data_IF_048534815635
#
_entry.id   IF_048534815635
#
_cell.length_a   1.000
_cell.length_b   1.000
_cell.length_c   1.000
_cell.angle_alpha   90.00
_cell.angle_beta   90.00
_cell.angle_gamma   90.00
#
_symmetry.space_group_name_H-M   'P 1'
#
loop_
_entity.id
_entity.type
_entity.pdbx_description
1 polymer ?
#
# COMPACT_ATOMS: atom_id res chain seq x y z
N UNK A 1 -61.99 -39.10 -29.78
CA UNK A 1 -62.81 -38.68 -29.71
C UNK A 1 -62.47 -37.23 -28.73
N UNK A 2 -61.67 -36.42 -29.08
CA UNK A 2 -61.74 -35.50 -30.13
C UNK A 2 -62.41 -34.15 -29.97
N UNK A 3 -62.03 -33.20 -30.06
CA UNK A 3 -62.70 -32.03 -30.57
C UNK A 3 -63.17 -31.27 -29.29
N UNK A 4 -62.67 -30.11 -28.64
CA UNK A 4 -62.83 -28.68 -28.32
C UNK A 4 -62.00 -27.74 -27.98
N UNK A 5 -60.29 -27.81 -28.34
CA UNK A 5 -59.06 -27.05 -28.28
C UNK A 5 -59.24 -25.95 -29.33
N UNK A 6 -60.26 -25.99 -30.04
CA UNK A 6 -59.86 -24.93 -31.21
C UNK A 6 -60.77 -23.63 -31.04
N UNK A 7 -61.68 -23.33 -30.20
CA UNK A 7 -62.71 -22.23 -30.51
C UNK A 7 -62.50 -20.87 -29.54
N UNK A 8 -61.15 -20.96 -28.70
CA UNK A 8 -61.01 -19.44 -27.76
C UNK A 8 -59.51 -19.17 -28.39
N UNK A 9 -58.96 -19.20 -29.49
CA UNK A 9 -58.12 -18.37 -30.35
C UNK A 9 -57.90 -17.66 -31.16
N UNK A 10 -59.46 -17.49 -31.56
CA UNK A 10 -60.01 -16.20 -32.84
C UNK A 10 -60.73 -15.38 -32.15
N UNK A 11 -61.11 -15.07 -30.95
CA UNK A 11 -61.69 -13.89 -30.33
C UNK A 11 -60.94 -12.68 -29.32
N UNK A 12 -59.54 -12.87 -29.81
CA UNK A 12 -58.67 -12.09 -28.97
C UNK A 12 -57.44 -11.57 -29.97
N UNK A 13 -57.85 -11.51 -31.22
CA UNK A 13 -57.02 -10.70 -32.46
C UNK A 13 -57.77 -10.24 -33.24
N UNK A 14 -58.49 -9.54 -32.66
CA UNK A 14 -59.49 -8.46 -33.72
C UNK A 14 -60.03 -7.05 -32.62
N UNK A 15 -59.38 -6.84 -31.64
CA UNK A 15 -59.45 -5.51 -31.26
C UNK A 15 -58.04 -4.55 -31.22
N UNK A 16 -57.63 -4.31 -32.92
CA UNK A 16 -56.50 -3.26 -33.34
C UNK A 16 -57.90 -2.78 -34.01
N UNK A 17 -57.97 -1.38 -33.93
CA UNK A 17 -57.64 -0.23 -34.49
C UNK A 17 -58.21 1.20 -33.61
N UNK A 18 -57.10 2.00 -33.41
CA UNK A 18 -57.34 3.22 -32.20
C UNK A 18 -56.07 2.78 -31.28
N UNK A 19 -54.68 3.08 -31.17
CA UNK A 19 -53.74 3.37 -30.54
C UNK A 19 -52.38 3.33 -31.34
N UNK A 20 -51.94 4.01 -31.96
CA UNK A 20 -50.85 4.19 -32.72
C UNK A 20 -50.74 5.37 -33.15
N UNK A 21 -50.28 6.46 -32.23
CA UNK A 21 -49.52 7.79 -32.97
C UNK A 21 -48.95 8.85 -31.47
N UNK A 22 -47.95 8.14 -30.47
CA UNK A 22 -47.34 9.14 -30.02
C UNK A 22 -46.03 8.61 -29.49
N UNK A 23 -45.25 8.67 -30.59
CA UNK A 23 -44.12 8.79 -30.61
C UNK A 23 -43.70 9.95 -30.13
N UNK A 24 -42.56 10.64 -29.56
CA UNK A 24 -42.22 11.90 -29.29
C UNK A 24 -42.96 13.06 -28.04
N UNK A 25 -42.36 13.13 -27.04
CA UNK A 25 -41.82 14.08 -26.23
C UNK A 25 -41.86 13.73 -25.06
N UNK A 26 -41.17 12.77 -24.74
CA UNK A 26 -40.64 12.85 -22.76
C UNK A 26 -39.39 13.09 -22.53
N UNK A 27 -39.07 14.50 -22.37
CA UNK A 27 -38.27 15.43 -22.52
C UNK A 27 -36.84 14.90 -21.39
N UNK A 28 -35.58 14.48 -22.18
CA UNK A 28 -34.17 14.79 -21.70
C UNK A 28 -34.53 15.35 -20.40
N UNK A 29 -34.02 14.48 -19.34
CA UNK A 29 -32.92 14.69 -18.37
C UNK A 29 -31.62 13.87 -18.15
N UNK A 30 -30.69 14.45 -18.82
CA UNK A 30 -29.37 14.04 -18.76
C UNK A 30 -28.86 13.30 -17.54
N UNK A 31 -29.14 12.43 -16.96
CA UNK A 31 -28.10 11.68 -16.26
C UNK A 31 -27.43 10.59 -16.96
N UNK A 32 -26.53 10.97 -17.29
CA UNK A 32 -24.86 10.21 -17.35
C UNK A 32 -24.82 9.89 -16.40
N UNK A 33 -25.77 9.19 -15.80
CA UNK A 33 -24.84 8.16 -14.34
C UNK A 33 -23.85 7.63 -14.88
N UNK A 34 -22.16 8.27 -14.84
CA UNK A 34 -21.19 7.88 -14.37
C UNK A 34 -21.29 6.58 -13.53
N UNK A 35 -21.61 5.27 -13.70
CA UNK A 35 -21.27 4.26 -12.27
C UNK A 35 -20.08 4.49 -12.78
N UNK A 36 -18.93 5.24 -11.59
CA UNK A 36 -17.63 4.95 -11.20
C UNK A 36 -17.20 3.67 -10.70
N UNK A 37 -16.75 3.36 -11.75
CA UNK A 37 -15.88 2.11 -10.76
C UNK A 37 -15.45 1.85 -9.72
N UNK A 38 -16.04 1.35 -9.12
CA UNK A 38 -15.81 0.77 -7.76
C UNK A 38 -13.61 0.60 -8.04
N UNK A 39 -12.70 1.29 -7.21
CA UNK A 39 -11.06 1.19 -7.49
C UNK A 39 -11.34 -0.03 -6.83
N UNK A 40 -10.07 -0.98 -7.97
CA UNK A 40 -9.53 -2.03 -7.61
C UNK A 40 -8.80 -1.61 -6.19
N UNK A 41 -8.37 -2.80 -5.79
CA UNK A 41 -7.68 -2.60 -4.71
C UNK A 41 -6.20 -2.19 -4.62
N UNK A 42 -5.36 -2.77 -5.98
CA UNK A 42 -4.42 -2.49 -6.54
C UNK A 42 -4.36 -0.77 -6.57
N UNK A 43 -5.38 -0.42 -7.12
CA UNK A 43 -5.37 1.34 -7.62
C UNK A 43 -5.63 1.86 -6.23
N UNK A 44 -5.78 1.21 -5.43
CA UNK A 44 -6.47 2.13 -3.50
C UNK A 44 -4.75 2.16 -3.49
N UNK A 45 -4.07 0.98 -3.38
CA UNK A 45 -2.55 1.45 -3.12
C UNK A 45 -1.73 1.73 -3.82
N UNK A 46 -2.17 1.84 -5.20
CA UNK A 46 -0.89 2.92 -5.79
C UNK A 46 -1.03 4.08 -5.34
N UNK A 47 -3.14 4.53 -5.33
CA UNK A 47 -3.05 5.95 -5.15
C UNK A 47 -2.72 6.22 -3.44
N UNK A 48 -2.63 5.44 -2.68
CA UNK A 48 -2.42 5.60 -1.18
C UNK A 48 -0.54 5.98 -1.31
N UNK A 49 -0.05 5.12 -2.16
CA UNK A 49 1.52 4.89 -2.16
C UNK A 49 1.69 6.18 -2.64
N UNK A 50 1.57 6.84 -3.89
CA UNK A 50 2.04 7.94 -4.35
C UNK A 50 1.38 9.76 -3.99
N UNK A 51 0.33 9.33 -2.80
CA UNK A 51 -0.27 10.50 -2.47
C UNK A 51 0.48 10.77 -1.18
N UNK A 52 0.77 9.56 -0.62
CA UNK A 52 2.18 9.61 0.87
C UNK A 52 3.51 9.98 0.33
N UNK A 53 4.06 9.57 -1.20
CA UNK A 53 4.76 9.67 -1.43
C UNK A 53 5.55 11.46 -1.53
N UNK A 54 4.33 12.47 -2.25
CA UNK A 54 4.16 13.99 -2.84
C UNK A 54 4.46 14.43 -1.22
N UNK A 55 3.51 13.84 -0.38
CA UNK A 55 3.24 14.79 1.24
C UNK A 55 5.00 14.19 1.80
N UNK A 56 5.28 13.32 1.56
CA UNK A 56 6.81 13.00 2.30
C UNK A 56 7.99 13.73 1.71
N UNK A 57 8.01 14.15 0.90
CA UNK A 57 8.79 14.56 -0.27
C UNK A 57 8.85 16.13 -0.82
N UNK A 58 7.60 16.59 -0.35
CA UNK A 58 7.08 18.30 -0.67
C UNK A 58 7.32 18.55 -1.86
N UNK A 59 7.14 17.65 -2.91
CA UNK A 59 6.94 17.58 -4.40
C UNK A 59 5.79 18.01 -4.95
N UNK A 60 5.84 19.43 -5.60
CA UNK A 60 4.35 19.68 -5.96
C UNK A 60 4.00 19.06 -7.53
N UNK A 61 3.33 18.79 -7.11
CA UNK A 61 2.72 17.29 -8.28
C UNK A 61 3.61 16.11 -9.00
N UNK A 62 4.96 16.50 -8.82
CA UNK A 62 5.93 15.39 -9.47
C UNK A 62 5.75 13.87 -8.12
N UNK A 63 5.26 12.92 -8.24
CA UNK A 63 5.56 12.06 -7.53
C UNK A 63 6.89 11.44 -8.27
N UNK A 64 8.02 10.95 -7.43
CA UNK A 64 9.22 10.33 -7.71
C UNK A 64 8.76 9.28 -9.04
N UNK A 65 9.91 9.21 -9.95
CA UNK A 65 9.65 8.22 -10.81
C UNK A 65 9.97 6.84 -10.21
N UNK A 66 10.91 6.76 -9.48
CA UNK A 66 10.84 5.71 -8.79
C UNK A 66 10.20 5.28 -7.65
N UNK A 67 9.04 5.73 -7.63
CA UNK A 67 7.60 5.31 -6.52
C UNK A 67 6.57 4.94 -7.78
N UNK A 68 6.55 6.04 -8.86
CA UNK A 68 5.81 5.90 -10.25
C UNK A 68 5.49 4.55 -10.96
N UNK A 69 7.49 3.69 -10.98
CA UNK A 69 7.40 2.19 -11.26
C UNK A 69 6.82 1.06 -11.12
N UNK A 70 6.24 1.55 -9.71
CA UNK A 70 5.32 0.09 -9.33
C UNK A 70 3.74 0.31 -9.40
N UNK A 71 3.65 1.38 -9.98
CA UNK A 71 1.94 1.10 -10.20
C UNK A 71 1.62 0.00 -10.80
N UNK A 72 0.66 -0.52 -10.79
CA UNK A 72 -0.17 -1.77 -11.25
C UNK A 72 0.72 -3.48 -11.03
N UNK A 73 1.95 -2.79 -10.34
CA UNK A 73 2.50 -4.32 -9.93
C UNK A 73 1.97 -5.05 -9.11
N UNK A 74 1.59 -6.10 -9.48
CA UNK A 74 1.08 -6.53 -8.53
C UNK A 74 2.07 -7.90 -7.41
N UNK A 75 3.21 -7.79 -8.19
CA UNK A 75 4.77 -8.25 -7.34
C UNK A 75 5.05 -7.46 -6.24
N UNK A 76 4.43 -6.07 -5.92
CA UNK A 76 5.23 -5.18 -5.33
C UNK A 76 5.21 -5.62 -3.88
N UNK A 77 4.25 -6.53 -3.41
CA UNK A 77 4.74 -6.56 -1.73
C UNK A 77 6.10 -8.18 -2.05
N UNK A 78 5.77 -9.22 -2.97
CA UNK A 78 6.71 -9.85 -3.01
C UNK A 78 8.15 -9.31 -2.87
N UNK A 79 8.34 -7.92 -3.67
CA UNK A 79 9.68 -7.35 -3.74
C UNK A 79 10.03 -6.70 -2.09
N UNK A 80 9.04 -6.34 -1.23
CA UNK A 80 9.02 -6.14 0.24
C UNK A 80 9.70 -7.27 0.88
N UNK A 81 8.74 -8.02 0.73
CA UNK A 81 8.85 -9.83 1.52
C UNK A 81 11.28 -9.64 1.31
N UNK A 82 11.47 -10.06 0.21
CA UNK A 82 12.47 -10.07 -0.68
C UNK A 82 13.38 -8.99 0.23
N UNK A 83 13.31 -7.73 0.41
CA UNK A 83 13.54 -6.68 0.96
C UNK A 83 13.96 -7.12 2.54
N UNK A 84 12.46 -7.48 2.99
CA UNK A 84 12.81 -7.54 4.57
C UNK A 84 13.44 -8.90 4.69
N UNK A 85 13.71 -10.21 3.69
CA UNK A 85 14.23 -11.42 4.17
C UNK A 85 16.12 -11.25 4.35
N UNK A 86 16.33 -10.16 2.79
CA UNK A 86 17.77 -10.00 2.97
C UNK A 86 18.17 -9.16 4.24
N UNK A 87 17.31 -8.36 4.90
CA UNK A 87 18.10 -7.16 6.27
C UNK A 87 17.96 -7.76 7.21
N UNK A 88 16.97 -9.09 7.77
CA UNK A 88 16.83 -10.04 8.76
C UNK A 88 16.35 -10.87 8.25
N UNK A 89 16.72 -12.39 8.17
CA UNK A 89 16.37 -13.72 7.69
C UNK A 89 15.74 -14.39 8.80
N UNK A 90 15.76 -13.39 10.03
CA UNK A 90 14.56 -14.52 11.67
C UNK A 90 13.32 -13.20 11.43
N UNK A 91 12.88 -12.54 10.39
CA UNK A 91 11.92 -11.91 10.47
C UNK A 91 10.98 -12.75 9.26
N UNK A 92 9.48 -13.51 10.13
CA UNK A 92 8.84 -13.53 8.93
C UNK A 92 8.26 -12.79 8.00
N UNK A 93 9.18 -12.94 7.03
CA UNK A 93 9.18 -11.49 5.85
C UNK A 93 7.36 -11.69 5.38
N UNK A 94 6.62 -12.77 5.11
CA UNK A 94 5.56 -12.93 4.17
C UNK A 94 4.78 -12.47 5.83
N UNK A 95 4.39 -13.22 6.73
CA UNK A 95 3.54 -12.06 7.24
C UNK A 95 3.60 -10.99 8.12
N UNK A 96 5.46 -10.20 8.31
CA UNK A 96 5.50 -8.99 8.70
C UNK A 96 4.75 -8.14 7.84
N UNK A 97 5.25 -8.84 6.15
CA UNK A 97 5.11 -7.70 4.77
C UNK A 97 3.47 -7.28 4.50
N UNK A 98 2.17 -8.92 5.11
CA UNK A 98 1.20 -8.73 5.38
C UNK A 98 0.52 -7.57 6.08
N UNK A 99 1.02 -7.77 7.26
CA UNK A 99 0.59 -6.81 8.37
C UNK A 99 1.19 -5.20 7.90
N UNK A 100 2.50 -4.66 7.71
CA UNK A 100 2.79 -3.72 7.05
C UNK A 100 1.90 -2.99 5.81
N UNK A 101 1.59 -3.84 4.74
CA UNK A 101 0.47 -3.69 3.58
C UNK A 101 -0.80 -3.66 4.33
N UNK A 102 -1.20 -4.16 5.23
CA UNK A 102 -2.23 -4.02 6.27
C UNK A 102 -2.77 -2.22 6.62
N UNK A 103 -1.50 -2.01 7.46
CA UNK A 103 -1.55 -0.53 8.25
C UNK A 103 -0.87 0.42 7.14
N UNK A 104 -0.37 0.14 5.87
CA UNK A 104 -0.24 1.17 5.36
C UNK A 104 -1.69 1.73 4.87
N UNK A 105 -2.56 0.21 4.24
CA UNK A 105 -3.84 0.87 3.66
C UNK A 105 -4.79 1.62 4.76
N UNK A 106 -4.90 1.13 5.87
CA UNK A 106 -5.40 1.98 7.17
C UNK A 106 -4.96 3.15 7.92
N UNK A 107 -4.06 3.41 7.29
CA UNK A 107 -3.57 4.59 7.50
C UNK A 107 -2.59 5.96 6.75
N UNK A 108 -2.99 5.32 5.20
CA UNK A 108 -2.69 6.11 4.24
C UNK A 108 -0.90 6.57 4.20
N UNK A 109 -0.19 5.63 4.43
CA UNK A 109 0.71 5.70 4.66
C UNK A 109 1.65 4.87 3.47
N UNK A 110 2.90 5.13 2.38
CA UNK A 110 3.30 4.70 1.61
C UNK A 110 3.83 3.38 2.97
N UNK A 111 3.95 2.07 2.45
CA UNK A 111 4.39 0.83 3.08
C UNK A 111 6.19 1.11 3.39
N UNK A 112 6.96 1.65 1.81
CA UNK A 112 8.32 2.04 2.29
C UNK A 112 8.17 2.60 2.94
N UNK A 113 7.50 4.07 3.66
CA UNK A 113 7.77 4.80 4.45
C UNK A 113 8.13 4.27 6.13
N UNK A 114 7.11 3.54 6.01
CA UNK A 114 7.29 2.55 7.46
C UNK A 114 8.59 1.92 7.53
N UNK A 115 8.72 0.89 6.05
CA UNK A 115 10.31 0.66 6.51
C UNK A 115 11.40 1.34 6.48
N UNK A 116 11.48 2.78 5.75
CA UNK A 116 12.22 3.36 5.70
C UNK A 116 12.81 4.28 7.36
N UNK A 117 11.49 3.95 7.97
CA UNK A 117 11.44 4.25 9.76
C UNK A 117 12.32 2.84 10.15
N UNK A 118 12.20 1.80 10.05
CA UNK A 118 12.55 0.40 10.46
C UNK A 118 14.46 0.93 10.57
N UNK A 119 14.66 1.06 9.32
CA UNK A 119 15.86 1.08 8.44
C UNK A 119 16.56 2.27 9.57
N UNK A 120 16.28 3.12 9.80
CA UNK A 120 16.47 4.85 10.59
C UNK A 120 16.87 4.11 11.99
N UNK A 121 15.64 3.68 12.64
CA UNK A 121 15.36 3.24 14.13
C UNK A 121 16.16 2.01 14.59
N UNK A 122 16.59 0.68 13.86
CA UNK A 122 17.22 -0.40 14.32
C UNK A 122 17.82 -0.72 13.36
N UNK A 123 17.58 -0.68 12.01
CA UNK A 123 18.23 -1.49 10.83
C UNK A 123 17.60 -2.99 10.58
N UNK A 124 16.12 -2.77 10.94
CA UNK A 124 15.48 -4.27 11.19
C UNK A 124 16.37 -5.17 11.97
N UNK A 125 16.75 -5.09 12.98
CA UNK A 125 17.03 -5.51 14.65
C UNK A 125 15.86 -5.12 15.49
N UNK A 126 15.14 -6.51 15.79
CA UNK A 126 13.67 -6.54 16.06
C UNK A 126 14.02 -6.52 17.54
N UNK A 127 15.18 -7.23 18.34
CA UNK A 127 16.01 -6.91 19.22
C UNK A 127 16.34 -5.87 19.90
N UNK A 128 16.65 -4.97 19.14
CA UNK A 128 17.11 -3.98 19.35
C UNK A 128 16.58 -2.91 20.52
N UNK A 129 17.54 -2.62 21.40
CA UNK A 129 17.07 -1.50 23.00
C UNK A 129 18.00 -0.62 22.86
N UNK A 130 17.48 0.67 23.00
CA UNK A 130 18.07 2.19 22.41
C UNK A 130 18.64 1.80 24.08
N UNK A 131 19.27 3.59 24.00
CA UNK A 131 20.26 4.37 25.31
C UNK A 131 19.07 4.01 25.90
N UNK A 132 18.00 5.25 25.43
CA UNK A 132 16.58 5.47 26.74
C UNK A 132 15.88 4.90 26.67
N UNK A 133 15.43 3.28 26.71
CA UNK A 133 14.91 2.27 26.65
C UNK A 133 13.75 2.34 25.80
N UNK A 134 13.93 3.00 24.55
CA UNK A 134 12.96 2.13 23.11
C UNK A 134 13.50 0.88 23.05
N UNK A 135 12.51 -0.11 22.31
CA UNK A 135 12.44 -1.68 21.99
C UNK A 135 12.14 -1.41 20.73
N UNK A 136 13.00 -2.44 19.69
CA UNK A 136 12.09 -3.38 18.78
C UNK A 136 13.14 -2.75 17.53
N UNK A 137 11.90 -2.62 16.24
CA UNK A 137 12.29 -2.36 14.87
C UNK A 137 11.98 -0.91 14.56
N UNK A 138 11.06 -0.64 15.59
CA UNK A 138 11.02 0.94 15.09
C UNK A 138 11.01 1.49 16.72
N UNK A 139 11.91 1.31 17.52
CA UNK A 139 12.61 1.89 18.50
C UNK A 139 11.20 2.54 19.36
N UNK A 140 10.64 1.85 20.07
CA UNK A 140 8.41 2.36 20.63
C UNK A 140 9.25 1.95 22.22
N UNK A 141 9.30 3.72 22.71
CA UNK A 141 9.45 3.21 24.42
C UNK A 141 8.05 2.67 24.89
N UNK A 142 8.06 1.80 26.08
CA UNK A 142 6.99 1.17 26.95
C UNK A 142 6.09 1.94 27.16
N UNK A 143 6.26 3.12 27.51
CA UNK A 143 5.25 4.21 27.93
C UNK A 143 4.44 4.54 26.75
N UNK A 144 4.98 5.18 25.85
CA UNK A 144 4.84 4.94 24.37
C UNK A 144 3.59 3.93 23.94
N UNK A 145 4.00 2.87 23.65
CA UNK A 145 3.55 1.73 23.69
C UNK A 145 2.01 1.61 24.64
N UNK A 146 2.26 1.48 25.91
CA UNK A 146 1.04 1.52 26.53
C UNK A 146 -0.14 2.26 26.14
N UNK A 147 0.82 4.08 25.85
CA UNK A 147 -0.13 4.87 26.05
C UNK A 147 -1.08 4.71 24.53
N UNK A 148 -0.66 4.20 23.33
CA UNK A 148 -1.07 4.45 22.16
C UNK A 148 -2.06 3.05 22.19
N UNK A 149 -1.98 2.05 22.87
CA UNK A 149 -2.68 0.22 23.16
C UNK A 149 -3.83 1.35 23.60
N UNK A 150 -3.91 1.79 24.84
CA UNK A 150 -4.79 2.59 25.41
C UNK A 150 -5.58 3.63 24.24
N UNK A 151 -5.02 4.47 23.47
CA UNK A 151 -6.00 5.15 22.78
C UNK A 151 -6.25 4.38 21.67
N UNK A 152 -6.03 3.48 21.05
CA UNK A 152 -6.30 2.17 19.87
C UNK A 152 -7.37 1.29 20.69
N UNK A 153 -7.67 0.98 21.61
CA UNK A 153 -7.91 0.06 22.84
C UNK A 153 -7.56 -1.48 21.39
N UNK A 154 -6.35 -1.33 22.18
CA UNK A 154 -5.83 -2.45 21.61
C UNK A 154 -5.03 -3.18 23.16
N UNK A 155 -4.74 -4.27 23.15
CA UNK A 155 -4.18 -4.70 24.42
C UNK A 155 -2.71 -4.57 24.53
N UNK A 156 -2.08 -4.16 25.57
CA UNK A 156 -0.91 -3.90 26.06
C UNK A 156 0.03 -5.22 26.51
N UNK A 157 0.97 -5.54 25.56
CA UNK A 157 1.06 -7.26 25.56
C UNK A 157 2.24 -7.06 26.71
N UNK A 158 2.85 -5.94 27.01
CA UNK A 158 4.29 -5.28 28.13
C UNK A 158 5.30 -5.05 26.70
N UNK A 159 6.65 -4.76 27.78
CA UNK A 159 7.39 -4.04 27.34
C UNK A 159 7.91 -5.28 26.26
N UNK A 160 8.39 -6.95 26.93
CA UNK A 160 9.19 -7.71 26.21
C UNK A 160 8.22 -7.68 24.81
N UNK A 161 6.93 -7.40 24.16
CA UNK A 161 6.51 -7.94 23.42
C UNK A 161 6.47 -7.28 22.28
N UNK A 162 7.71 -5.93 22.70
CA UNK A 162 8.02 -4.91 21.25
C UNK A 162 9.24 -5.62 20.85
N UNK A 163 10.14 -6.63 21.08
CA UNK A 163 10.33 -7.35 20.12
C UNK A 163 10.08 -8.25 19.01
N UNK A 164 8.63 -8.36 19.14
CA UNK A 164 7.68 -9.47 18.47
C UNK A 164 7.65 -7.92 16.64
N UNK A 165 8.15 -8.31 15.25
CA UNK A 165 8.06 -7.63 14.63
C UNK A 165 6.85 -6.66 13.93
N UNK A 166 5.70 -7.59 14.39
CA UNK A 166 4.62 -7.10 13.85
C UNK A 166 3.62 -6.02 14.76
N UNK A 167 3.57 -6.81 16.17
CA UNK A 167 3.20 -5.95 17.22
C UNK A 167 4.03 -4.85 17.12
N UNK A 168 5.32 -4.32 16.98
CA UNK A 168 6.24 -3.02 16.99
C UNK A 168 5.58 -2.36 15.88
N UNK A 169 5.62 -2.52 14.55
CA UNK A 169 5.19 -1.94 13.70
C UNK A 169 3.36 -1.33 13.67
N UNK A 170 2.75 -2.12 14.06
CA UNK A 170 1.27 -2.14 14.22
C UNK A 170 1.69 -0.55 15.23
N UNK A 171 2.13 -0.84 16.64
CA UNK A 171 2.07 0.51 17.60
C UNK A 171 2.37 1.60 16.98
N UNK A 172 4.09 1.07 16.37
CA UNK A 172 4.88 2.74 15.24
C UNK A 172 3.75 3.22 14.47
N UNK A 173 2.83 2.02 13.67
CA UNK A 173 2.17 3.19 12.19
C UNK A 173 1.41 3.98 13.30
N UNK A 174 0.31 3.02 14.26
CA UNK A 174 -0.50 3.78 15.23
C UNK A 174 -0.23 5.30 15.54
N UNK A 175 0.95 5.09 16.56
CA UNK A 175 2.13 6.37 16.35
C UNK A 175 2.21 7.67 15.81
N UNK A 176 2.36 6.96 14.16
CA UNK A 176 2.77 7.70 12.88
C UNK A 176 1.14 8.44 12.89
N UNK A 177 0.46 7.42 12.67
CA UNK A 177 -1.59 8.22 12.38
C UNK A 177 -1.77 9.06 13.52
N UNK A 178 -1.23 9.37 15.02
CA UNK A 178 -1.40 10.31 16.21
C UNK A 178 -0.30 11.17 15.59
N UNK A 179 0.71 11.05 15.41
CA UNK A 179 1.38 12.36 15.16
C UNK A 179 1.22 13.13 13.83
N UNK A 180 1.19 12.73 12.76
CA UNK A 180 0.22 12.95 11.41
C UNK A 180 -0.73 13.94 11.44
N UNK A 181 -1.56 13.34 12.40
CA UNK A 181 -3.19 14.59 13.13
C UNK A 181 -2.49 15.51 14.06
N UNK A 182 -1.87 15.57 14.49
CA UNK A 182 -1.51 16.35 15.71
C UNK A 182 -0.56 17.09 14.97
N UNK A 183 0.36 17.20 14.20
CA UNK A 183 1.04 17.82 13.09
C UNK A 183 0.72 18.73 11.72
N UNK A 184 -0.48 18.76 11.42
CA UNK A 184 -1.40 19.58 10.21
C UNK A 184 -1.34 18.69 9.17
N UNK A 185 -0.64 17.26 9.18
CA UNK A 185 -0.18 16.74 8.33
C UNK A 185 1.14 16.77 7.63
N UNK A 186 2.26 17.69 8.17
CA UNK A 186 2.89 18.07 7.07
C UNK A 186 4.28 17.13 7.90
N UNK A 187 4.84 16.24 6.88
CA UNK A 187 5.96 15.47 7.31
C UNK A 187 6.98 15.89 7.54
N UNK A 188 7.52 17.21 7.27
CA UNK A 188 8.70 17.56 8.17
C UNK A 188 8.80 17.89 9.65
N UNK A 189 7.24 17.89 10.14
CA UNK A 189 6.51 18.14 11.34
C UNK A 189 6.67 16.37 11.86
N UNK A 190 5.69 15.81 11.80
CA UNK A 190 5.34 14.42 12.33
C UNK A 190 6.25 13.44 12.19
N UNK A 191 7.47 13.39 11.35
CA UNK A 191 8.05 12.60 11.01
C UNK A 191 9.38 12.88 11.87
N UNK A 192 9.63 14.46 12.36
CA UNK A 192 10.82 14.52 13.22
C UNK A 192 10.36 14.60 15.17
N UNK A 193 9.17 15.03 14.86
CA UNK A 193 7.90 14.37 16.28
C UNK A 193 8.29 13.30 16.54
N UNK A 194 8.30 11.93 16.01
CA UNK A 194 8.77 10.86 16.27
C UNK A 194 10.07 10.64 16.81
N UNK A 195 10.66 10.73 16.50
CA UNK A 195 11.97 10.95 16.89
C UNK A 195 12.23 11.86 18.48
N UNK A 196 11.90 13.09 18.37
CA UNK A 196 11.73 13.79 19.25
C UNK A 196 10.72 14.44 20.48
N UNK A 197 9.78 13.85 20.07
CA UNK A 197 8.59 13.71 20.68
C UNK A 197 7.84 14.57 20.27
N UNK A 198 6.40 14.89 20.02
CA UNK A 198 5.82 15.69 20.14
C UNK A 198 6.06 17.22 20.23
N UNK A 199 5.79 17.49 21.58
CA UNK A 199 6.13 19.10 22.48
C UNK A 199 7.44 19.41 21.67
N UNK A 200 8.52 19.09 21.69
CA UNK A 200 10.19 19.26 20.96
C UNK A 200 9.84 19.70 19.41
N UNK A 201 9.14 19.02 18.84
CA UNK A 201 8.82 19.00 17.39
C UNK A 201 7.97 20.40 16.87
N UNK A 202 6.77 20.92 18.18
CA UNK A 202 6.03 21.98 17.84
C UNK A 202 7.05 22.82 18.06
N UNK A 203 7.68 22.81 19.52
CA UNK A 203 8.95 23.91 19.70
C UNK A 203 9.85 24.41 18.43
N UNK A 204 10.27 23.20 18.07
CA UNK A 204 11.20 23.54 16.96
C UNK A 204 10.38 24.33 15.71
N UNK A 205 9.49 24.30 14.95
CA UNK A 205 8.60 24.11 14.12
C UNK A 205 8.27 25.89 14.42
N UNK A 206 7.96 26.40 15.40
CA UNK A 206 7.87 27.59 16.08
C UNK A 206 8.86 28.68 15.37
N UNK A 207 10.63 27.85 15.57
CA UNK A 207 11.46 28.62 15.68
C UNK A 207 11.88 28.61 13.98
N UNK A 208 11.31 27.55 13.37
CA UNK A 208 12.23 27.65 11.88
C UNK A 208 13.52 27.07 11.61
N UNK A 209 13.89 26.10 12.72
CA UNK A 209 14.73 25.54 13.24
C UNK A 209 14.53 23.67 12.83
N UNK A 210 13.08 23.47 12.81
CA UNK A 210 12.80 21.82 11.98
C UNK A 210 13.67 21.66 11.12
N UNK A 211 13.89 22.13 10.04
CA UNK A 211 14.60 21.95 8.86
C UNK A 211 16.11 21.83 9.31
N UNK A 212 16.80 21.99 10.12
CA UNK A 212 17.81 21.39 10.95
C UNK A 212 18.08 20.03 11.28
N UNK A 213 17.04 19.43 12.00
CA UNK A 213 16.76 18.30 12.67
C UNK A 213 17.47 17.53 11.52
N UNK A 214 18.48 16.46 11.40
CA UNK A 214 18.79 15.42 10.56
C UNK A 214 17.82 14.19 10.29
N UNK A 215 16.92 13.47 11.16
CA UNK A 215 16.40 12.75 11.50
C UNK A 215 15.15 12.73 10.25
N UNK A 216 14.69 13.84 9.51
CA UNK A 216 14.07 13.69 8.13
C UNK A 216 14.80 13.40 7.40
N UNK A 217 15.64 13.65 7.36
CA UNK A 217 16.99 13.61 5.66
C UNK A 217 17.08 12.22 6.03
N UNK A 218 16.91 11.67 6.99
CA UNK A 218 17.42 10.34 7.50
C UNK A 218 16.64 9.29 6.80
N UNK A 219 15.47 9.27 7.22
CA UNK A 219 14.34 8.75 6.64
C UNK A 219 13.82 9.14 5.44
N UNK A 220 14.13 10.27 4.72
CA UNK A 220 13.88 10.49 3.04
C UNK A 220 14.95 9.70 2.46
N UNK A 221 15.97 9.62 2.82
CA UNK A 221 17.17 8.82 2.28
C UNK A 221 17.11 7.08 2.06
N UNK A 222 16.88 7.24 3.25
CA UNK A 222 16.48 5.37 3.14
C UNK A 222 15.23 4.95 2.69
N UNK A 223 14.13 5.76 2.49
CA UNK A 223 12.79 5.89 1.90
C UNK A 223 13.36 5.99 0.29
N UNK A 224 14.48 6.95 -0.32
CA UNK A 224 14.72 6.83 -1.53
C UNK A 224 15.54 5.51 -2.06
N UNK A 225 16.66 5.03 -1.32
CA UNK A 225 17.26 3.89 -1.16
C UNK A 225 16.71 2.94 -1.20
N UNK A 226 15.58 2.51 -0.31
CA UNK A 226 14.63 1.49 -0.56
C UNK A 226 13.67 1.39 -1.90
N UNK A 227 13.37 2.53 -2.41
CA UNK A 227 12.74 1.92 -4.04
C UNK A 227 13.50 2.03 -4.92
N UNK A 228 15.05 2.23 -5.14
CA UNK A 228 16.40 1.80 -5.52
C UNK A 228 16.32 0.45 -5.32
N UNK A 229 16.78 -0.16 -4.59
CA UNK A 229 16.94 -1.44 -4.06
C UNK A 229 15.25 -2.47 -4.52
N UNK A 230 14.45 -1.86 -4.73
CA UNK A 230 13.15 -2.78 -5.28
C UNK A 230 13.06 -2.81 -7.01
N UNK A 231 13.44 -1.69 -7.25
CA UNK A 231 13.79 -1.63 -8.42
C UNK A 231 14.86 -2.53 -8.96
N UNK A 232 15.84 -2.35 -8.54
CA UNK A 232 16.63 -3.22 -8.80
C UNK A 232 16.23 -4.84 -9.20
N UNK A 233 15.72 -5.27 -7.68
CA UNK A 233 15.18 -6.20 -7.67
C UNK A 233 13.82 -6.88 -8.62
N UNK A 234 13.18 -5.87 -9.52
CA UNK A 234 12.24 -6.07 -10.73
C UNK A 234 12.76 -6.06 -11.60
N UNK A 235 14.11 -5.52 -12.36
CA UNK A 235 14.75 -5.79 -13.17
C UNK A 235 15.49 -6.81 -13.06
N UNK A 236 15.87 -7.36 -12.37
CA UNK A 236 16.68 -8.73 -11.88
C UNK A 236 15.63 -9.93 -12.15
N UNK A 237 14.29 -9.73 -11.75
CA UNK A 237 13.72 -10.79 -12.16
C UNK A 237 12.99 -10.67 -13.73
N UNK A 238 12.89 -9.40 -14.23
CA UNK A 238 12.15 -9.57 -15.74
C UNK A 238 13.40 -9.88 -16.73
N UNK A 239 14.63 -9.57 -16.51
CA UNK A 239 15.78 -10.45 -16.90
C UNK A 239 15.90 -12.03 -16.69
N UNK A 240 15.23 -12.70 -15.59
CA UNK A 240 15.58 -13.84 -15.21
C UNK A 240 14.04 -14.73 -16.03
N UNK A 241 13.37 -13.65 -16.28
CA UNK A 241 11.88 -14.27 -16.98
C UNK A 241 11.63 -14.05 -18.40
N UNK A 242 12.66 -13.16 -18.72
CA UNK A 242 13.28 -13.45 -20.19
C UNK A 242 14.22 -14.22 -20.91
N UNK A 243 15.03 -14.42 -19.88
CA UNK A 243 15.82 -15.80 -19.70
C UNK A 243 15.55 -17.01 -20.05
N UNK A 244 14.51 -17.35 -18.77
CA UNK A 244 13.87 -18.16 -18.36
C UNK A 244 12.82 -19.01 -19.90
N UNK A 245 11.97 -17.81 -20.16
CA UNK A 245 11.19 -18.00 -21.84
C UNK A 245 12.22 -18.75 -23.05
N UNK A 246 13.38 -17.32 -22.97
CA UNK A 246 14.01 -17.91 -24.10
C UNK A 246 14.99 -19.52 -24.16
N UNK A 247 14.91 -19.88 -23.16
CA UNK A 247 15.56 -21.23 -22.78
C UNK A 247 14.70 -22.45 -23.27
N UNK A 248 13.34 -21.88 -22.62
CA UNK A 248 12.14 -22.74 -23.02
C UNK A 248 11.71 -23.12 -24.67
N UNK A 249 11.34 -21.69 -25.04
CA UNK A 249 11.70 -21.40 -26.52
C UNK A 249 12.38 -22.28 -27.56
N UNK A 250 14.11 -22.10 -27.11
CA UNK A 250 15.09 -23.27 -27.59
C UNK A 250 14.73 -24.47 -27.14
N UNK A 251 14.31 -25.05 -26.44
CA UNK A 251 14.31 -26.70 -26.35
C UNK A 251 12.60 -26.63 -26.50
N UNK A 252 12.25 -25.88 -26.73
CA UNK A 252 11.05 -26.43 -27.61
C UNK A 252 11.19 -26.75 -29.43
N UNK A 253 12.06 -25.55 -30.02
CA UNK A 253 12.53 -25.74 -30.87
C UNK A 253 13.48 -26.93 -31.30
N UNK A 254 14.53 -27.21 -30.58
CA UNK A 254 14.74 -28.77 -30.60
C UNK A 254 14.21 -29.63 -30.75
N UNK A 255 12.96 -29.91 -29.54
CA UNK A 255 12.55 -31.22 -29.85
C UNK A 255 11.39 -31.25 -31.53
N UNK A 256 10.86 -30.11 -31.72
CA UNK A 256 10.41 -30.03 -32.81
C UNK A 256 11.21 -29.97 -33.83
N UNK A 257 12.80 -29.83 -34.28
CA UNK A 257 13.21 -30.47 -35.03
C UNK A 257 13.52 -32.04 -34.94
N UNK A 258 13.70 -32.58 -34.06
CA UNK A 258 14.16 -34.20 -33.55
C UNK A 258 12.96 -34.78 -33.89
N UNK A 259 11.74 -34.19 -33.50
CA UNK A 259 10.17 -34.75 -34.12
C UNK A 259 9.95 -34.86 -35.49
N UNK A 260 10.72 -34.03 -36.54
CA UNK A 260 10.47 -34.01 -37.48
C UNK A 260 11.42 -34.81 -38.44
N UNK A 261 12.29 -35.47 -37.98
CA UNK A 261 13.51 -36.40 -38.69
C UNK A 261 13.17 -37.60 -38.23
N UNK A 262 12.45 -38.45 -37.08
CA UNK A 262 11.42 -39.47 -37.09
C UNK A 262 10.58 -39.73 -37.48
#
# INVERSE_FOLDING_TARGET
>A
METNTENNKSKLFARKIGLLSLFCTVLILNESCQMSAEPSLLSIQDEIRKTHAQELLSTQGEVPEKVALFDGDRNFSRYIEQYVQKRNKRINAESFTQTLMNLSQDHSYDPIFLLAVIQTESSFNFNAVGSVGEIGLMQIRPNTAEWISKKKNLPWKGAQALKDPEYNILLGAHYFQYLKSTMDSESLKYVNAYNMGPTSAKRMAQNNNLKKHPYFGKVVNNYLMIYADLKNMKEKEQKMLIAEKSNKQYFASLQSSVSAIF
#
